data_IF_059807211635
#
_entry.id   IF_059807211635
#
_cell.length_a   1.000
_cell.length_b   1.000
_cell.length_c   1.000
_cell.angle_alpha   90.00
_cell.angle_beta   90.00
_cell.angle_gamma   90.00
#
_symmetry.space_group_name_H-M   'P 1'
#
loop_
_entity.id
_entity.type
_entity.pdbx_description
1 polymer ?
#
# COMPACT_ATOMS: atom_id res chain seq x y z
N UNK A 1 7.41 -8.64 0.02
CA UNK A 1 6.09 -8.57 -0.49
C UNK A 1 5.87 -6.86 -0.58
N UNK A 2 5.20 -6.51 -1.62
CA UNK A 2 5.12 -5.10 -1.57
C UNK A 2 3.40 -4.78 -1.09
N UNK A 3 3.30 -4.13 -0.44
CA UNK A 3 2.02 -3.92 0.60
C UNK A 3 1.45 -2.39 -0.22
N UNK A 4 0.47 -2.14 -1.19
CA UNK A 4 0.00 -0.84 -1.54
C UNK A 4 0.31 0.08 -0.12
N UNK A 5 0.43 1.36 -0.50
CA UNK A 5 0.18 2.18 -0.14
C UNK A 5 -0.74 2.87 1.35
N UNK A 6 -1.55 2.55 0.48
CA UNK A 6 -3.27 2.70 1.51
C UNK A 6 -2.93 1.70 2.44
N UNK A 7 -2.27 1.03 2.85
CA UNK A 7 -2.73 -0.03 3.44
C UNK A 7 -1.01 -0.70 4.19
N UNK A 8 -0.09 -0.21 3.70
CA UNK A 8 1.23 -0.32 4.04
C UNK A 8 1.37 -0.01 5.86
N UNK A 9 0.54 0.69 6.13
CA UNK A 9 1.12 1.28 7.80
C UNK A 9 -0.45 1.17 8.49
N UNK A 10 -0.80 -0.07 8.00
CA UNK A 10 -1.76 -1.05 9.07
C UNK A 10 -0.66 -1.89 10.05
N UNK A 11 -1.34 -1.94 11.35
CA UNK A 11 -0.56 -2.75 12.18
C UNK A 11 0.22 -4.01 11.39
N UNK A 12 -0.36 -5.04 11.12
CA UNK A 12 0.13 -6.36 11.10
C UNK A 12 0.84 -5.97 9.44
N UNK A 13 0.75 -4.94 8.92
CA UNK A 13 1.45 -5.27 7.46
C UNK A 13 3.06 -4.51 7.88
N UNK A 14 2.51 -3.59 8.48
CA UNK A 14 3.56 -2.16 8.71
C UNK A 14 4.69 -3.54 9.76
N UNK A 15 4.12 -4.14 10.56
CA UNK A 15 5.33 -4.91 11.58
C UNK A 15 5.52 -5.94 10.65
N UNK A 16 5.02 -7.06 9.75
CA UNK A 16 5.55 -7.30 8.90
C UNK A 16 6.64 -6.92 7.85
N UNK A 17 6.71 -6.13 7.52
CA UNK A 17 7.66 -5.03 6.44
C UNK A 17 8.99 -4.52 7.39
N UNK A 18 8.64 -4.33 8.88
CA UNK A 18 9.62 -4.20 9.85
C UNK A 18 10.51 -5.27 10.25
N UNK A 19 9.51 -6.58 10.07
CA UNK A 19 10.22 -7.97 10.46
C UNK A 19 11.41 -8.25 9.51
N UNK A 20 10.79 -7.94 7.64
CA UNK A 20 11.19 -8.40 6.29
C UNK A 20 12.70 -7.58 6.87
N UNK A 21 12.62 -6.17 7.21
CA UNK A 21 13.86 -5.18 6.80
C UNK A 21 14.96 -5.21 8.00
N UNK A 22 14.59 -6.02 9.03
CA UNK A 22 15.15 -6.92 10.16
C UNK A 22 16.16 -8.56 9.32
N UNK A 23 15.74 -8.82 8.92
CA UNK A 23 16.12 -10.08 8.15
C UNK A 23 16.74 -9.80 6.75
N UNK A 24 16.61 -8.90 6.41
CA UNK A 24 17.34 -8.24 5.55
C UNK A 24 18.57 -7.63 5.89
N UNK A 25 18.52 -6.77 6.95
CA UNK A 25 20.03 -6.49 7.50
C UNK A 25 20.63 -7.62 8.27
N UNK A 26 20.52 -8.31 9.05
CA UNK A 26 21.10 -9.40 9.40
C UNK A 26 21.76 -10.14 8.23
N UNK A 27 20.92 -10.25 7.02
CA UNK A 27 21.30 -11.46 5.69
C UNK A 27 22.80 -10.58 5.36
N UNK A 28 22.43 -9.23 5.42
CA UNK A 28 23.83 -8.26 4.94
C UNK A 28 24.46 -7.46 5.55
N UNK A 29 24.50 -7.70 7.10
CA UNK A 29 25.56 -6.94 7.92
C UNK A 29 27.14 -7.55 7.92
N UNK A 30 27.48 -8.74 7.28
CA UNK A 30 28.57 -8.96 7.57
C UNK A 30 29.35 -9.43 5.52
N UNK A 31 28.26 -9.04 4.83
CA UNK A 31 28.92 -9.13 3.36
C UNK A 31 29.98 -8.52 2.76
N UNK A 32 31.08 -9.45 2.60
CA UNK A 32 32.53 -9.07 2.33
C UNK A 32 32.70 -8.30 0.75
N UNK A 33 33.40 -7.19 1.44
CA UNK A 33 34.03 -6.14 0.12
C UNK A 33 34.30 -7.09 -1.13
N UNK A 34 33.70 -6.51 -1.69
CA UNK A 34 33.86 -6.47 -3.55
C UNK A 34 35.42 -6.88 -3.92
N UNK A 35 35.66 -7.72 -4.41
CA UNK A 35 37.24 -7.50 -5.34
C UNK A 35 37.19 -7.70 -6.39
N UNK A 36 37.92 -7.19 -7.15
CA UNK A 36 38.00 -7.07 -8.84
C UNK A 36 38.39 -8.45 -9.14
N UNK A 37 38.10 -8.64 -10.50
CA UNK A 37 39.07 -9.69 -11.07
C UNK A 37 40.79 -10.16 -10.73
N UNK A 38 41.12 -8.88 -10.76
CA UNK A 38 42.70 -8.82 -10.19
C UNK A 38 43.61 -8.81 -8.73
N UNK A 39 42.19 -9.03 -7.49
CA UNK A 39 42.29 -9.35 -6.63
C UNK A 39 42.38 -7.89 -5.37
N UNK A 40 41.98 -6.47 -6.44
CA UNK A 40 42.15 -5.39 -6.00
C UNK A 40 40.87 -5.07 -5.60
N UNK A 41 40.83 -4.13 -3.97
CA UNK A 41 39.54 -3.55 -4.17
C UNK A 41 39.47 -2.22 -4.42
N UNK A 42 38.17 -2.48 -4.84
CA UNK A 42 37.38 -0.99 -5.79
C UNK A 42 37.59 0.52 -4.92
N UNK A 43 38.35 1.42 -5.01
CA UNK A 43 39.07 2.31 -4.00
C UNK A 43 39.02 3.86 -4.70
N UNK A 44 37.22 3.76 -5.62
CA UNK A 44 37.04 5.07 -5.60
C UNK A 44 36.13 5.54 -4.95
N UNK A 45 35.50 5.15 -3.48
CA UNK A 45 35.25 5.72 -2.33
C UNK A 45 35.68 5.64 -1.06
N UNK A 46 35.68 6.19 -0.01
CA UNK A 46 36.36 6.51 1.09
C UNK A 46 36.12 4.98 2.04
N UNK A 47 35.20 4.22 1.72
CA UNK A 47 35.00 2.78 2.43
C UNK A 47 35.09 1.81 0.81
N UNK A 48 35.63 0.37 1.38
CA UNK A 48 35.25 -0.10 0.70
C UNK A 48 33.55 -1.04 0.08
N UNK A 49 33.50 -1.09 -1.34
CA UNK A 49 32.04 -1.15 -1.81
C UNK A 49 32.05 -2.67 -1.28
N UNK A 50 30.80 -3.25 -0.62
CA UNK A 50 30.54 -4.60 -0.02
C UNK A 50 29.87 -4.87 -1.67
N UNK A 51 29.90 -6.51 -1.70
CA UNK A 51 29.17 -6.92 -2.35
C UNK A 51 27.94 -7.10 -2.74
N UNK A 52 27.16 -7.06 -4.15
CA UNK A 52 25.95 -6.95 -4.58
C UNK A 52 24.92 -7.67 -3.01
N UNK A 53 23.83 -6.94 -3.42
CA UNK A 53 23.04 -7.36 -2.12
C UNK A 53 22.21 -8.66 -2.87
N UNK A 54 21.90 -10.08 -2.08
CA UNK A 54 21.31 -11.46 -2.69
C UNK A 54 20.31 -11.50 -1.99
N UNK A 55 19.20 -12.28 -2.14
CA UNK A 55 17.86 -12.06 -1.70
C UNK A 55 17.07 -13.60 -1.64
N UNK A 56 18.28 -14.71 -1.97
CA UNK A 56 17.77 -15.93 -1.54
C UNK A 56 16.94 -16.44 -0.73
N UNK A 57 17.05 -15.80 0.07
CA UNK A 57 16.16 -15.82 1.43
C UNK A 57 14.52 -15.73 0.89
N UNK A 58 14.13 -14.68 0.31
CA UNK A 58 12.97 -14.55 -0.28
C UNK A 58 12.23 -15.59 -0.96
N UNK A 59 12.27 -16.51 -1.64
CA UNK A 59 12.45 -17.96 -2.36
C UNK A 59 12.11 -18.95 -1.10
N UNK A 60 12.82 -18.62 0.02
CA UNK A 60 12.56 -20.22 1.46
C UNK A 60 11.67 -19.17 2.02
N UNK A 61 11.38 -17.57 2.36
CA UNK A 61 10.57 -17.36 2.86
C UNK A 61 8.84 -17.40 2.10
N UNK A 62 9.07 -17.78 0.40
CA UNK A 62 7.68 -17.58 -0.27
C UNK A 62 7.34 -19.69 0.02
N UNK A 63 8.44 -20.55 0.32
CA UNK A 63 7.87 -21.79 0.07
C UNK A 63 7.63 -21.77 1.90
N UNK A 64 7.48 -21.22 3.18
CA UNK A 64 7.72 -21.94 4.45
C UNK A 64 6.23 -21.08 4.57
N UNK A 65 5.39 -19.86 3.74
CA UNK A 65 4.42 -19.17 3.59
C UNK A 65 3.36 -20.18 2.91
N UNK A 66 3.61 -21.15 1.87
CA UNK A 66 2.91 -21.67 1.02
C UNK A 66 2.56 -23.42 2.18
N UNK A 67 4.03 -23.79 2.66
CA UNK A 67 3.92 -24.62 3.42
C UNK A 67 3.16 -24.56 4.44
N UNK A 68 3.17 -23.30 5.32
CA UNK A 68 1.96 -22.90 6.78
C UNK A 68 0.65 -22.87 5.82
N UNK A 69 0.27 -22.52 4.91
CA UNK A 69 -1.26 -22.56 3.81
C UNK A 69 -1.70 -23.83 3.61
N UNK A 70 -0.96 -24.54 3.40
CA UNK A 70 -1.56 -26.47 3.19
C UNK A 70 -1.24 -26.67 4.33
N UNK A 71 -0.91 -26.53 5.66
CA UNK A 71 -0.58 -27.34 6.81
C UNK A 71 -2.24 -26.63 7.48
N UNK A 72 -2.81 -25.05 6.92
CA UNK A 72 -3.51 -24.87 7.48
C UNK A 72 -5.17 -25.25 7.41
N UNK A 73 -5.57 -26.11 8.36
CA UNK A 73 -6.86 -26.57 8.14
C UNK A 73 -8.05 -25.69 8.22
N UNK A 74 -7.85 -24.52 8.60
CA UNK A 74 -8.59 -23.48 8.58
C UNK A 74 -8.38 -22.57 7.23
N UNK A 75 -9.59 -22.22 6.36
CA UNK A 75 -10.05 -21.79 5.26
C UNK A 75 -9.71 -20.09 5.28
N UNK A 76 -9.56 -19.49 4.18
CA UNK A 76 -9.33 -18.12 4.01
C UNK A 76 -10.27 -16.85 4.32
N UNK A 77 -11.32 -17.62 4.73
CA UNK A 77 -12.44 -16.31 5.17
C UNK A 77 -12.57 -16.19 6.19
N UNK A 78 -11.90 -15.43 6.91
CA UNK A 78 -11.68 -14.95 8.43
C UNK A 78 -12.13 -13.54 8.34
N UNK A 79 -12.96 -13.01 9.30
CA UNK A 79 -12.79 -11.49 9.73
C UNK A 79 -11.17 -11.48 10.46
N UNK A 80 -10.24 -10.96 10.17
CA UNK A 80 -9.08 -10.46 10.93
C UNK A 80 -9.20 -10.21 12.20
N UNK A 81 -8.86 -11.01 13.14
CA UNK A 81 -9.20 -10.63 14.59
C UNK A 81 -8.35 -9.46 14.80
N UNK A 82 -8.36 -8.46 15.22
CA UNK A 82 -7.43 -7.04 15.54
C UNK A 82 -6.82 -7.34 16.73
N UNK A 83 -5.29 -6.95 16.59
CA UNK A 83 -4.53 -7.44 18.20
C UNK A 83 -5.38 -6.19 18.99
N UNK A 84 -4.83 -6.33 20.52
CA UNK A 84 -6.13 -5.51 21.66
C UNK A 84 -5.36 -4.04 21.33
N UNK A 85 -4.21 -3.60 20.36
CA UNK A 85 -3.68 -2.03 20.82
C UNK A 85 -3.57 -1.75 19.14
N UNK A 86 -4.37 -2.33 18.23
CA UNK A 86 -4.65 -1.89 16.72
C UNK A 86 -5.99 -0.54 17.39
N UNK A 87 -5.69 0.51 16.91
CA UNK A 87 -5.73 1.62 16.34
C UNK A 87 -7.63 1.74 16.25
N UNK A 88 -7.36 0.56 15.14
CA UNK A 88 -9.09 0.52 14.76
C UNK A 88 -9.93 -0.24 15.43
N UNK A 89 -9.59 -0.99 16.54
CA UNK A 89 -10.77 -1.26 17.43
C UNK A 89 -11.36 -0.25 18.21
N UNK A 90 -10.30 1.30 18.43
CA UNK A 90 -10.62 2.11 18.70
C UNK A 90 -11.77 2.94 17.94
N UNK A 91 -11.78 3.02 16.70
CA UNK A 91 -12.52 3.52 15.83
C UNK A 91 -12.41 2.97 14.72
N UNK A 92 -13.17 2.74 14.00
CA UNK A 92 -13.50 2.42 12.31
C UNK A 92 -12.61 3.38 11.49
N UNK A 93 -12.96 4.79 11.76
CA UNK A 93 -12.51 5.86 11.48
C UNK A 93 -11.41 6.82 12.38
N UNK A 94 -10.36 7.42 12.23
CA UNK A 94 -9.70 7.78 12.47
C UNK A 94 -10.52 9.14 12.86
N UNK A 95 -10.97 9.78 12.09
CA UNK A 95 -11.99 11.15 12.74
C UNK A 95 -12.77 11.03 13.89
N UNK A 96 -12.55 11.91 15.12
CA UNK A 96 -13.75 11.82 15.71
C UNK A 96 -15.46 12.34 15.76
N UNK A 97 -15.32 12.93 14.74
CA UNK A 97 -16.74 13.14 14.29
C UNK A 97 -17.05 12.44 13.17
N UNK A 98 -18.36 11.30 13.21
CA UNK A 98 -18.89 10.49 12.15
C UNK A 98 -18.68 11.41 10.74
N UNK A 99 -18.31 10.50 9.42
CA UNK A 99 -18.70 11.03 8.55
C UNK A 99 -20.45 11.07 8.28
N UNK A 100 -20.46 12.42 7.69
CA UNK A 100 -22.10 12.71 7.26
C UNK A 100 -22.84 11.37 6.32
N UNK A 101 -24.26 11.77 6.50
CA UNK A 101 -24.29 10.13 5.39
C UNK A 101 -24.15 10.89 3.94
N UNK A 102 -23.91 9.47 3.29
CA UNK A 102 -24.00 9.94 2.08
C UNK A 102 -25.01 10.78 1.17
N UNK A 103 -26.40 10.66 1.83
CA UNK A 103 -28.04 11.39 0.90
C UNK A 103 -26.87 12.86 1.40
N UNK A 104 -26.70 13.44 2.90
CA UNK A 104 -26.23 14.79 3.01
C UNK A 104 -24.88 14.98 2.29
N UNK A 105 -23.89 14.66 1.76
CA UNK A 105 -22.83 15.08 1.06
C UNK A 105 -23.57 15.31 -0.77
N UNK A 106 -24.36 14.25 -1.10
CA UNK A 106 -24.99 14.67 -2.51
C UNK A 106 -25.36 16.23 -2.22
N UNK A 107 -25.98 16.05 -1.05
CA UNK A 107 -27.01 17.53 -1.29
C UNK A 107 -26.24 18.65 -1.28
N UNK A 108 -25.28 18.38 -0.58
CA UNK A 108 -24.10 19.75 -0.16
C UNK A 108 -23.27 19.84 -1.54
N UNK A 109 -23.24 18.88 -2.20
CA UNK A 109 -22.75 19.27 -2.95
C UNK A 109 -22.38 19.90 -4.38
N UNK A 110 -22.12 21.24 -4.14
CA UNK A 110 -22.14 22.23 -5.12
C UNK A 110 -21.18 21.96 -6.23
N UNK A 111 -21.60 22.12 -7.39
CA UNK A 111 -20.74 21.42 -8.68
C UNK A 111 -20.03 23.17 -8.84
N UNK A 112 -19.10 22.91 -9.55
CA UNK A 112 -17.65 23.75 -9.36
C UNK A 112 -18.22 24.61 -10.71
N UNK A 113 -18.93 24.07 -11.82
CA UNK A 113 -19.79 24.06 -12.85
C UNK A 113 -21.03 25.20 -12.98
N UNK A 114 -21.14 25.71 -13.45
CA UNK A 114 -22.76 26.84 -14.15
C UNK A 114 -23.41 25.30 -14.37
N UNK A 115 -24.88 24.78 -14.05
CA UNK A 115 -25.50 24.42 -14.79
C UNK A 115 -26.30 25.37 -15.61
N UNK A 116 -25.40 24.70 -17.23
CA UNK A 116 -26.12 25.51 -18.26
C UNK A 116 -27.82 25.26 -18.44
N UNK A 117 -28.08 26.36 -18.25
CA UNK A 117 -29.79 26.55 -18.28
C UNK A 117 -29.77 25.85 -20.13
N UNK A 118 -30.15 24.96 -20.08
CA UNK A 118 -30.77 24.32 -21.44
C UNK A 118 -31.70 25.36 -22.61
N UNK A 119 -30.76 25.72 -23.33
CA UNK A 119 -31.14 26.73 -24.01
C UNK A 119 -32.59 26.26 -25.43
N UNK A 120 -32.99 25.05 -24.54
CA UNK A 120 -34.21 24.27 -25.27
C UNK A 120 -35.61 24.81 -25.53
N UNK A 121 -35.35 26.20 -25.69
CA UNK A 121 -37.19 26.54 -25.25
C UNK A 121 -36.75 28.09 -26.76
N UNK A 122 -36.23 27.52 -27.82
CA UNK A 122 -36.30 29.20 -28.47
C UNK A 122 -36.98 28.68 -29.96
N UNK A 123 -36.89 27.44 -30.17
CA UNK A 123 -37.16 26.70 -31.34
C UNK A 123 -39.21 27.16 -31.84
N UNK A 124 -39.83 27.11 -30.92
CA UNK A 124 -41.28 26.97 -31.28
C UNK A 124 -41.39 28.38 -32.10
N UNK A 125 -41.21 29.74 -32.20
CA UNK A 125 -42.09 30.43 -32.51
C UNK A 125 -41.46 31.26 -33.67
N UNK A 126 -40.81 30.45 -34.75
CA UNK A 126 -40.65 30.82 -36.03
C UNK A 126 -41.34 29.77 -37.15
N UNK A 127 -42.37 29.80 -36.49
CA UNK A 127 -43.61 28.82 -37.65
C UNK A 127 -44.76 28.95 -37.96
N UNK A 128 -44.99 30.86 -37.07
CA UNK A 128 -46.51 31.11 -37.38
C UNK A 128 -46.47 32.46 -37.85
N UNK A 129 -45.66 32.82 -39.17
CA UNK A 129 -45.37 34.03 -40.21
C UNK A 129 -45.14 33.70 -41.34
N UNK A 130 -46.41 33.14 -41.99
CA UNK A 130 -46.31 33.47 -43.32
C UNK A 130 -48.05 33.48 -43.27
#
# INVERSE_FOLDING_TARGET
MYASKRIAYRPPIYSSSNVLAAIGHNRHINRPSFVNRDGTLRRWSAYPVKEDKRYDYITELMEKVIERRLNDNIGMNRPVVLETDDPKRISIVLAPIPPPATAEIIQQQKSRFESKQDDTLDDTNRLNSV
#
